data_IF_102522111376
#
_entry.id   IF_102522111376
#
_cell.length_a   1.000
_cell.length_b   1.000
_cell.length_c   1.000
_cell.angle_alpha   90.00
_cell.angle_beta   90.00
_cell.angle_gamma   90.00
#
_symmetry.space_group_name_H-M   'P 1'
#
loop_
_entity.id
_entity.type
_entity.pdbx_description
1 polymer ?
#
# COMPACT_ATOMS: atom_id res chain seq x y z
N UNK A 1 -13.24 0.23 -16.56
CA UNK A 1 -12.08 0.28 -17.18
C UNK A 1 -10.93 -0.28 -16.51
N UNK A 2 -10.83 -1.68 -15.75
CA UNK A 2 -9.56 -1.94 -14.86
C UNK A 2 -8.38 -1.67 -15.38
N UNK A 3 -7.60 -0.31 -14.57
CA UNK A 3 -5.71 -0.41 -14.76
C UNK A 3 -5.35 -1.26 -13.61
N UNK A 4 -4.85 -2.37 -13.65
CA UNK A 4 -4.14 -3.43 -12.70
C UNK A 4 -3.00 -2.64 -12.17
N UNK A 5 -2.52 -2.66 -11.06
CA UNK A 5 -0.94 -2.89 -10.59
C UNK A 5 -1.32 -5.07 -10.79
N UNK A 6 -0.35 -5.53 -11.47
CA UNK A 6 -0.24 -7.03 -11.13
C UNK A 6 0.98 -7.26 -11.12
N UNK A 7 0.95 -8.01 -10.33
CA UNK A 7 2.54 -8.78 -9.56
C UNK A 7 2.58 -9.53 -11.08
N UNK A 8 3.85 -10.23 -11.00
CA UNK A 8 4.62 -11.06 -12.05
C UNK A 8 4.15 -12.42 -12.38
N UNK A 9 3.11 -12.58 -11.55
CA UNK A 9 2.78 -13.86 -11.30
C UNK A 9 1.69 -14.40 -11.97
N UNK A 10 0.98 -13.50 -13.10
CA UNK A 10 -0.19 -14.00 -13.30
C UNK A 10 -0.08 -13.27 -15.10
N UNK A 11 0.83 -12.94 -15.94
CA UNK A 11 1.30 -12.68 -17.10
C UNK A 11 1.77 -14.17 -18.12
N UNK A 12 1.65 -14.94 -17.89
CA UNK A 12 1.91 -15.70 -18.68
C UNK A 12 1.18 -16.01 -20.33
N UNK A 13 0.44 -15.23 -20.75
CA UNK A 13 -0.62 -15.56 -21.68
C UNK A 13 -1.34 -14.42 -22.24
N UNK A 14 0.01 -13.28 -22.96
CA UNK A 14 -0.49 -12.38 -24.41
C UNK A 14 1.27 -11.65 -23.86
N UNK A 15 1.71 -11.48 -24.89
CA UNK A 15 2.98 -11.23 -25.49
C UNK A 15 2.21 -9.38 -26.09
N UNK A 16 1.87 -8.98 -25.23
CA UNK A 16 1.53 -6.98 -25.43
C UNK A 16 2.80 -6.29 -25.22
N UNK A 17 3.35 -5.43 -25.97
CA UNK A 17 4.67 -4.91 -26.18
C UNK A 17 4.66 -3.98 -24.16
N UNK A 18 4.91 -4.76 -23.74
CA UNK A 18 5.09 -3.68 -22.56
C UNK A 18 6.63 -3.26 -22.00
N UNK A 19 6.68 -2.34 -21.78
CA UNK A 19 7.46 -0.53 -22.27
C UNK A 19 8.17 -1.29 -20.44
N UNK A 20 9.94 -1.66 -20.67
CA UNK A 20 10.62 -2.13 -19.70
C UNK A 20 11.25 -0.90 -19.42
N UNK A 21 10.81 0.20 -18.15
CA UNK A 21 11.87 0.98 -17.73
C UNK A 21 12.64 0.81 -16.64
N UNK A 22 13.76 0.25 -17.23
CA UNK A 22 15.46 -0.02 -16.67
C UNK A 22 15.74 1.33 -15.52
N UNK A 23 15.37 2.22 -16.51
CA UNK A 23 16.27 2.98 -15.85
C UNK A 23 15.50 4.54 -16.11
N UNK A 24 15.71 5.25 -15.10
CA UNK A 24 15.17 6.85 -15.93
C UNK A 24 14.84 7.62 -17.39
N UNK A 25 16.09 6.88 -17.98
CA UNK A 25 15.94 7.50 -19.12
C UNK A 25 14.99 6.93 -20.27
N UNK A 26 14.68 5.49 -20.08
CA UNK A 26 13.56 4.62 -20.71
C UNK A 26 12.40 5.31 -20.70
N UNK A 27 11.43 5.66 -19.46
CA UNK A 27 10.19 6.27 -19.74
C UNK A 27 10.70 7.73 -20.25
N UNK A 28 11.33 8.83 -19.74
CA UNK A 28 11.78 9.74 -20.69
C UNK A 28 11.45 9.80 -21.72
N UNK A 29 12.50 8.87 -22.56
CA UNK A 29 12.71 9.01 -23.99
C UNK A 29 11.67 8.44 -25.00
N UNK A 30 10.81 7.90 -23.90
CA UNK A 30 9.57 6.97 -24.20
C UNK A 30 8.67 8.12 -24.48
N UNK A 31 8.44 9.17 -24.03
CA UNK A 31 7.69 10.23 -24.47
C UNK A 31 8.12 11.64 -24.82
N UNK A 32 9.38 11.26 -25.18
CA UNK A 32 10.29 11.95 -26.39
C UNK A 32 10.91 13.43 -25.12
N UNK A 33 10.67 13.26 -24.25
CA UNK A 33 11.67 14.19 -23.29
C UNK A 33 13.21 14.21 -23.15
N UNK A 34 13.82 14.82 -22.44
CA UNK A 34 15.71 14.93 -22.45
C UNK A 34 15.57 14.35 -20.88
N UNK A 35 16.79 13.45 -21.32
CA UNK A 35 17.42 12.79 -20.18
C UNK A 35 18.44 14.04 -19.49
N UNK A 36 18.21 14.27 -18.40
CA UNK A 36 19.36 15.33 -17.79
C UNK A 36 20.10 14.55 -17.07
N UNK A 37 19.19 13.16 -16.03
CA UNK A 37 20.59 12.61 -14.93
C UNK A 37 20.71 11.38 -15.11
N UNK A 38 21.29 10.38 -14.95
CA UNK A 38 21.03 8.78 -15.21
C UNK A 38 19.82 8.15 -14.37
N UNK A 39 20.09 9.07 -12.89
CA UNK A 39 19.40 7.86 -11.80
C UNK A 39 18.00 8.87 -11.51
N UNK A 40 18.18 10.25 -11.59
CA UNK A 40 16.66 10.68 -11.20
C UNK A 40 16.50 11.71 -12.46
N UNK A 41 14.99 11.64 -13.20
CA UNK A 41 14.14 12.12 -13.68
C UNK A 41 13.03 12.69 -13.40
N UNK A 42 12.68 14.05 -14.17
CA UNK A 42 11.20 14.21 -13.48
C UNK A 42 10.73 14.60 -14.66
N UNK A 43 9.89 14.72 -15.26
CA UNK A 43 8.56 15.08 -16.53
C UNK A 43 7.84 15.84 -16.08
N UNK A 44 7.31 17.04 -16.36
CA UNK A 44 6.54 18.04 -16.98
C UNK A 44 5.17 17.29 -17.72
N UNK A 45 4.16 17.06 -17.52
CA UNK A 45 3.21 16.26 -18.74
C UNK A 45 2.69 17.06 -19.81
N UNK A 46 2.29 18.38 -19.23
CA UNK A 46 2.34 19.52 -20.12
C UNK A 46 3.06 19.60 -21.10
N UNK A 47 4.64 19.43 -20.73
CA UNK A 47 5.24 19.70 -21.98
C UNK A 47 5.64 18.56 -22.78
N UNK A 48 4.76 17.14 -22.52
CA UNK A 48 5.38 16.46 -23.19
C UNK A 48 3.82 16.12 -24.19
N UNK A 49 2.68 16.10 -23.31
CA UNK A 49 1.51 15.71 -23.60
C UNK A 49 1.31 16.50 -25.16
N UNK A 50 0.33 15.36 -25.81
CA UNK A 50 -0.69 14.42 -25.60
C UNK A 50 0.90 13.12 -25.56
N UNK A 51 0.29 12.31 -24.31
CA UNK A 51 1.21 11.02 -24.57
C UNK A 51 0.49 9.81 -25.24
N UNK A 52 0.95 8.76 -25.78
CA UNK A 52 0.70 7.27 -25.86
C UNK A 52 0.08 6.48 -24.51
N UNK A 53 -0.75 5.80 -24.78
CA UNK A 53 -0.85 4.83 -23.79
C UNK A 53 0.59 3.66 -23.86
N UNK A 54 0.90 3.65 -22.57
CA UNK A 54 2.09 2.09 -21.79
C UNK A 54 2.05 1.39 -20.67
N UNK A 55 1.77 0.64 -21.02
CA UNK A 55 2.08 -0.82 -19.94
C UNK A 55 3.30 -1.24 -19.30
N UNK A 56 3.65 -0.17 -18.38
CA UNK A 56 5.53 -0.43 -17.73
C UNK A 56 5.43 -1.32 -16.58
N UNK A 57 6.86 -1.96 -17.17
CA UNK A 57 7.34 -2.98 -16.08
C UNK A 57 8.38 -1.95 -15.23
N UNK A 58 8.40 -1.53 -13.99
CA UNK A 58 9.29 -0.55 -13.34
C UNK A 58 10.65 -1.37 -12.86
N UNK A 59 12.14 -0.80 -12.94
CA UNK A 59 13.08 -1.40 -12.44
C UNK A 59 13.53 -0.24 -11.32
N UNK A 60 12.48 1.04 -11.56
CA UNK A 60 12.34 2.32 -10.38
C UNK A 60 11.81 2.85 -9.56
N UNK A 61 11.87 3.65 -8.85
CA UNK A 61 10.59 4.30 -7.75
C UNK A 61 10.53 5.68 -9.15
N UNK A 62 8.86 5.88 -8.52
CA UNK A 62 8.61 6.50 -9.46
C UNK A 62 7.28 7.29 -8.65
N UNK A 63 6.85 8.64 -8.42
CA UNK A 63 5.83 9.29 -7.97
C UNK A 63 5.16 10.00 -8.97
N UNK A 64 4.52 9.42 -9.39
CA UNK A 64 3.25 10.05 -10.54
C UNK A 64 2.20 10.85 -9.85
N UNK A 65 1.74 12.15 -10.13
CA UNK A 65 1.61 13.33 -9.69
C UNK A 65 0.31 13.87 -11.32
N UNK A 66 -1.06 13.62 -10.85
CA UNK A 66 -1.73 14.16 -11.81
C UNK A 66 -2.85 15.35 -11.57
N UNK A 67 -3.24 15.80 -12.09
CA UNK A 67 -4.39 17.03 -11.39
C UNK A 67 -5.72 16.41 -12.27
N UNK A 68 -5.77 16.17 -13.56
CA UNK A 68 -7.19 15.05 -13.24
C UNK A 68 -6.98 13.99 -13.99
N UNK A 69 -7.33 13.26 -12.85
CA UNK A 69 -7.67 11.55 -13.83
C UNK A 69 -8.66 11.77 -13.66
N UNK A 70 -8.79 11.79 -15.53
CA UNK A 70 -10.26 11.30 -15.77
C UNK A 70 -11.08 10.05 -16.02
N UNK A 71 -10.60 8.88 -14.69
CA UNK A 71 -10.75 8.02 -13.80
C UNK A 71 -11.29 8.08 -13.22
N UNK A 72 -12.97 7.65 -12.73
CA UNK A 72 -13.47 7.49 -11.61
C UNK A 72 -13.27 5.86 -10.86
N UNK A 73 -11.61 6.60 -9.91
CA UNK A 73 -11.36 6.00 -8.92
C UNK A 73 -11.88 5.71 -7.69
N UNK A 74 -12.64 4.63 -7.68
CA UNK A 74 -13.72 4.27 -6.79
C UNK A 74 -12.10 3.29 -5.41
N UNK A 75 -12.13 4.20 -4.43
CA UNK A 75 -11.23 3.89 -3.39
C UNK A 75 -11.51 2.77 -2.10
N UNK A 76 -11.29 1.78 -2.45
CA UNK A 76 -11.68 0.51 -1.11
C UNK A 76 -13.28 0.03 -1.84
N UNK A 77 -14.27 1.61 -1.38
CA UNK A 77 -15.80 1.17 -1.03
C UNK A 77 -16.24 2.35 -1.36
N UNK A 78 -15.41 3.69 -0.99
CA UNK A 78 -16.07 5.06 -1.44
C UNK A 78 -15.32 5.90 -2.55
N UNK A 79 -16.37 6.64 -2.89
CA UNK A 79 -16.19 7.69 -4.44
C UNK A 79 -15.50 8.81 -3.45
N UNK A 80 -14.21 9.20 -4.03
CA UNK A 80 -13.54 10.53 -3.15
C UNK A 80 -13.30 10.93 -3.94
N UNK A 81 -14.00 12.68 -3.64
CA UNK A 81 -14.22 13.47 -4.53
C UNK A 81 -13.48 14.49 -4.22
N UNK A 82 -12.39 15.13 -3.79
CA UNK A 82 -11.53 16.43 -4.03
C UNK A 82 -11.37 17.27 -5.67
N UNK A 83 -12.93 18.09 -5.56
CA UNK A 83 -13.19 18.70 -6.90
C UNK A 83 -11.77 19.04 -7.50
N UNK A 84 -11.11 19.64 -7.07
CA UNK A 84 -9.73 20.34 -7.14
C UNK A 84 -8.68 20.50 -7.02
N UNK A 85 -8.38 18.82 -6.06
CA UNK A 85 -7.24 18.80 -5.99
C UNK A 85 -6.07 17.39 -7.05
N UNK A 86 -5.02 17.02 -7.24
CA UNK A 86 -4.56 16.03 -7.51
C UNK A 86 -4.71 14.76 -6.97
N UNK A 87 -4.25 13.61 -7.59
CA UNK A 87 -4.37 12.34 -7.60
C UNK A 87 -2.76 11.83 -7.86
N UNK A 88 -2.21 11.21 -6.56
CA UNK A 88 -0.48 10.91 -6.89
C UNK A 88 -0.49 9.53 -6.48
N UNK A 89 0.46 8.76 -7.63
CA UNK A 89 0.27 7.14 -7.59
C UNK A 89 2.10 6.90 -7.47
N UNK A 90 1.98 6.22 -6.69
CA UNK A 90 3.40 5.44 -6.32
C UNK A 90 3.48 4.04 -6.99
N UNK A 91 4.81 3.99 -7.48
CA UNK A 91 5.45 2.92 -8.14
C UNK A 91 6.77 2.28 -7.43
N UNK A 92 7.09 0.88 -7.39
CA UNK A 92 8.30 0.12 -6.73
C UNK A 92 9.13 0.02 -8.07
N UNK A 93 10.11 -0.55 -7.84
CA UNK A 93 10.88 -1.93 -8.66
C UNK A 93 10.05 -3.35 -8.53
N UNK A 94 9.63 -3.92 -9.55
CA UNK A 94 9.10 -4.80 -10.23
C UNK A 94 7.99 -4.80 -10.27
N UNK A 95 7.07 -3.50 -10.11
CA UNK A 95 5.79 -3.43 -10.63
C UNK A 95 5.69 -3.64 -11.57
N UNK A 96 4.08 -3.62 -12.47
CA UNK A 96 3.93 -2.92 -13.43
C UNK A 96 2.39 -2.12 -13.30
N UNK A 97 2.34 -1.02 -13.97
CA UNK A 97 0.86 -0.06 -14.11
C UNK A 97 0.99 0.53 -15.47
N UNK A 98 0.30 1.05 -15.48
CA UNK A 98 -0.50 1.87 -16.51
C UNK A 98 -1.31 1.00 -17.45
N UNK A 99 -1.47 1.43 -18.74
CA UNK A 99 -2.55 0.39 -19.56
C UNK A 99 -1.74 0.35 -20.92
N UNK A 100 -2.09 -0.79 -21.61
CA UNK A 100 -1.60 -1.10 -22.92
C UNK A 100 -2.03 0.09 -24.06
N UNK A 101 -1.39 0.42 -25.03
CA UNK A 101 -1.14 1.00 -26.16
C UNK A 101 -2.13 0.45 -27.10
N UNK A 102 -3.24 1.24 -26.84
CA UNK A 102 -4.70 1.11 -28.16
C UNK A 102 -4.21 1.95 -28.92
N UNK A 103 -3.30 2.90 -29.35
CA UNK A 103 -3.35 4.03 -30.60
C UNK A 103 -3.84 5.33 -29.86
N UNK A 104 -4.49 5.58 -29.26
CA UNK A 104 -5.12 7.07 -28.70
C UNK A 104 -4.20 7.39 -27.88
N UNK A 105 -3.95 8.62 -27.83
CA UNK A 105 -3.38 9.64 -26.81
C UNK A 105 -3.88 10.11 -25.95
N UNK A 106 -2.98 10.56 -24.77
CA UNK A 106 -4.24 10.97 -23.65
C UNK A 106 -3.29 12.43 -23.15
N UNK A 107 -4.34 13.36 -22.67
CA UNK A 107 -3.86 14.57 -22.15
C UNK A 107 -3.57 14.30 -20.58
N UNK A 108 -1.89 14.83 -20.54
CA UNK A 108 -2.21 14.81 -18.68
C UNK A 108 -1.38 16.07 -18.45
N UNK A 109 -1.89 16.62 -17.03
CA UNK A 109 -1.27 17.45 -16.68
C UNK A 109 -1.12 16.91 -15.26
N UNK A 110 -0.15 17.33 -15.08
CA UNK A 110 1.03 17.00 -13.52
C UNK A 110 1.98 17.05 -14.02
N UNK A 111 2.81 15.73 -13.16
CA UNK A 111 4.42 15.71 -12.87
C UNK A 111 4.71 14.21 -12.72
N UNK A 112 5.73 13.30 -13.17
CA UNK A 112 6.39 12.30 -12.89
C UNK A 112 7.99 12.82 -12.37
N UNK A 113 8.10 12.03 -10.91
CA UNK A 113 9.19 11.56 -10.37
C UNK A 113 9.70 10.38 -10.56
N UNK A 114 11.05 10.06 -11.37
CA UNK A 114 11.87 9.05 -10.53
C UNK A 114 12.84 8.49 -10.94
N UNK A 115 13.61 7.74 -10.08
CA UNK A 115 14.51 7.38 -9.69
C UNK A 115 14.84 6.43 -9.30
N UNK A 116 16.33 6.33 -9.88
CA UNK A 116 16.94 4.53 -9.83
C UNK A 116 17.11 4.07 -8.57
N UNK A 117 17.01 2.83 -7.92
CA UNK A 117 17.35 2.37 -6.32
C UNK A 117 19.31 3.01 -6.54
N UNK A 118 19.96 2.92 -7.20
CA UNK A 118 21.32 3.26 -7.30
C UNK A 118 21.58 4.78 -7.05
N UNK A 119 20.86 5.59 -6.67
CA UNK A 119 21.00 6.84 -5.60
C UNK A 119 20.56 6.60 -4.74
N UNK A 120 20.48 5.99 -4.21
CA UNK A 120 19.78 5.50 -2.75
C UNK A 120 20.98 4.75 -1.72
N UNK A 121 21.96 4.76 -2.97
CA UNK A 121 22.94 3.62 -2.00
C UNK A 121 24.06 4.66 -1.21
N UNK A 122 24.59 3.92 0.02
CA UNK A 122 25.19 4.50 0.97
C UNK A 122 24.73 5.59 1.96
N UNK A 123 23.23 6.49 1.51
CA UNK A 123 22.25 7.16 2.03
C UNK A 123 21.60 6.11 3.17
N UNK A 124 20.91 7.55 3.91
CA UNK A 124 20.19 7.11 4.97
C UNK A 124 18.78 6.72 4.35
N UNK A 125 18.56 7.09 3.04
CA UNK A 125 17.47 6.70 2.55
C UNK A 125 17.51 4.77 1.64
N UNK A 126 18.43 4.50 1.69
CA UNK A 126 18.64 3.36 1.62
C UNK A 126 17.47 2.17 2.10
N UNK A 127 18.19 2.11 3.90
CA UNK A 127 17.95 1.68 4.66
C UNK A 127 15.71 2.02 5.09
N UNK A 128 15.83 3.59 4.52
CA UNK A 128 14.47 4.22 5.20
C UNK A 128 13.36 3.81 3.99
N UNK A 129 13.57 3.35 3.14
CA UNK A 129 12.78 3.60 1.88
C UNK A 129 11.44 2.39 1.32
N UNK A 130 11.65 1.61 2.88
CA UNK A 130 10.46 0.29 3.38
C UNK A 130 9.75 1.67 4.05
N UNK A 131 10.27 2.67 4.50
CA UNK A 131 9.40 2.73 5.44
C UNK A 131 8.17 3.85 4.85
N UNK A 132 8.19 3.85 3.59
CA UNK A 132 7.62 4.25 2.90
C UNK A 132 6.54 3.02 2.23
N UNK A 133 5.08 2.98 2.92
CA UNK A 133 4.77 1.38 2.22
C UNK A 133 3.75 1.72 1.11
N UNK A 134 2.94 2.94 0.85
CA UNK A 134 2.13 3.66 -0.18
C UNK A 134 3.30 3.25 -1.41
N UNK A 135 4.47 2.74 -1.58
CA UNK A 135 4.86 2.27 -2.65
C UNK A 135 4.49 0.91 -3.29
N UNK A 136 3.80 0.18 -2.32
CA UNK A 136 3.10 -1.14 -1.88
C UNK A 136 1.64 -0.91 -2.64
N UNK A 137 1.43 -0.02 -2.09
CA UNK A 137 -0.04 0.64 -2.79
C UNK A 137 -0.80 -0.26 -4.00
N UNK A 138 -1.89 -0.26 -4.29
CA UNK A 138 -2.59 -0.67 -5.53
C UNK A 138 -3.33 1.07 -6.30
N UNK A 139 -3.64 1.12 -7.36
CA UNK A 139 -3.95 2.84 -8.00
C UNK A 139 -5.28 3.12 -7.39
N UNK A 140 -6.13 2.16 -6.76
CA UNK A 140 -7.12 2.43 -5.83
C UNK A 140 -7.25 3.09 -4.32
N UNK A 141 -5.93 2.83 -4.28
CA UNK A 141 -5.43 3.34 -3.12
C UNK A 141 -4.20 4.35 -3.15
N UNK A 142 -5.08 5.48 -4.28
CA UNK A 142 -3.78 6.58 -4.37
C UNK A 142 -3.79 7.35 -3.43
N UNK A 143 -3.10 8.37 -3.18
CA UNK A 143 -3.20 9.62 -2.52
C UNK A 143 -3.84 10.69 -3.19
N UNK A 144 -4.83 11.17 -2.57
CA UNK A 144 -6.00 12.51 -2.85
C UNK A 144 -5.15 13.76 -2.37
N UNK A 145 -4.95 14.88 -2.75
CA UNK A 145 -4.26 16.41 -2.41
C UNK A 145 -5.27 17.19 -2.43
N UNK A 146 -5.43 18.07 -1.54
CA UNK A 146 -5.69 19.33 -1.71
C UNK A 146 -5.14 20.16 -2.99
N UNK A 147 -5.62 20.63 -3.18
CA UNK A 147 -4.87 22.12 -3.97
C UNK A 147 -3.75 22.29 -3.51
N UNK A 148 -3.67 23.06 -2.43
CA UNK A 148 -2.43 23.16 -1.66
C UNK A 148 -1.28 22.09 -1.61
N UNK A 149 -1.72 21.15 -1.14
CA UNK A 149 -0.91 19.70 -1.33
C UNK A 149 -0.18 19.88 -2.46
N UNK A 150 -1.37 19.69 -3.49
CA UNK A 150 -0.55 19.57 -4.94
C UNK A 150 0.45 20.51 -5.27
N UNK A 151 0.16 21.97 -5.05
CA UNK A 151 0.98 23.00 -5.52
C UNK A 151 2.57 23.06 -4.76
N UNK A 152 2.54 22.61 -3.26
CA UNK A 152 3.21 22.49 -2.72
C UNK A 152 4.38 21.10 -3.61
N UNK A 153 3.92 20.17 -3.52
CA UNK A 153 4.78 19.12 -4.32
C UNK A 153 5.06 19.16 -5.59
N UNK A 154 4.02 19.89 -6.72
CA UNK A 154 4.74 20.35 -7.54
C UNK A 154 5.70 21.89 -7.83
N UNK A 155 5.78 22.50 -6.53
CA UNK A 155 6.86 23.08 -6.77
C UNK A 155 8.04 22.41 -6.15
N UNK A 156 8.05 21.37 -5.31
CA UNK A 156 9.54 20.46 -5.38
C UNK A 156 9.22 19.76 -6.93
N UNK A 157 9.06 19.20 -7.41
CA UNK A 157 9.13 18.69 -9.04
C UNK A 157 9.76 19.46 -9.58
N UNK A 158 9.38 21.23 -9.74
CA UNK A 158 10.06 22.26 -10.44
C UNK A 158 11.16 22.51 -9.82
N UNK A 159 11.61 22.68 -8.74
CA UNK A 159 13.04 22.72 -7.99
C UNK A 159 13.54 21.56 -8.32
N UNK A 160 13.10 20.28 -8.11
CA UNK A 160 14.44 18.97 -9.05
C UNK A 160 14.36 19.28 -10.51
N UNK A 161 13.59 19.75 -11.30
CA UNK A 161 13.71 19.83 -12.82
C UNK A 161 15.21 20.83 -12.60
N UNK A 162 14.76 22.50 -12.30
CA UNK A 162 16.14 23.32 -12.09
C UNK A 162 16.84 22.95 -12.00
N UNK A 163 17.55 21.60 -10.89
CA UNK A 163 18.48 20.74 -9.97
C UNK A 163 19.10 20.31 -11.41
N UNK A 164 18.36 19.26 -11.76
CA UNK A 164 18.77 18.67 -13.24
C UNK A 164 19.30 19.12 -14.08
N UNK A 165 18.76 20.17 -14.25
CA UNK A 165 19.06 20.68 -15.54
C UNK A 165 20.46 22.25 -15.39
N UNK A 166 20.85 22.00 -13.83
CA UNK A 166 22.13 22.68 -13.41
C UNK A 166 23.40 22.35 -13.27
N UNK A 167 24.31 22.94 -13.37
CA UNK A 167 25.55 22.51 -12.93
C UNK A 167 25.81 21.05 -12.49
N UNK A 168 25.92 19.98 -13.30
CA UNK A 168 26.80 19.33 -12.28
C UNK A 168 28.14 18.89 -11.66
N UNK A 169 27.81 18.90 -9.98
CA UNK A 169 29.07 19.16 -9.41
C UNK A 169 28.57 17.87 -7.89
N UNK A 170 29.55 17.59 -7.43
CA UNK A 170 29.16 16.88 -6.51
C UNK A 170 28.20 16.95 -4.90
N UNK A 171 27.84 18.12 -4.98
CA UNK A 171 26.89 18.01 -4.16
C UNK A 171 24.96 18.26 -5.07
N UNK A 172 25.00 18.08 -6.19
CA UNK A 172 24.35 17.54 -6.92
C UNK A 172 23.16 16.61 -6.62
N UNK A 173 24.09 15.24 -5.92
CA UNK A 173 23.31 14.26 -5.69
C UNK A 173 22.62 14.32 -4.08
N UNK A 174 23.11 14.99 -3.26
CA UNK A 174 22.96 15.36 -1.97
C UNK A 174 22.06 16.02 -2.16
N UNK A 175 21.69 17.34 -3.00
CA UNK A 175 20.42 18.42 -2.58
C UNK A 175 19.49 17.28 -3.55
N UNK A 176 19.58 16.42 -4.89
CA UNK A 176 18.09 15.52 -4.77
C UNK A 176 17.88 14.59 -4.20
N UNK A 177 18.52 13.97 -3.64
CA UNK A 177 18.11 13.05 -2.17
C UNK A 177 17.52 13.87 -1.10
N UNK A 178 17.89 15.33 -0.98
CA UNK A 178 17.19 15.92 -0.20
C UNK A 178 16.08 16.09 -0.73
N UNK A 179 15.38 16.56 -1.79
CA UNK A 179 14.48 16.81 -2.57
C UNK A 179 13.42 15.67 -2.20
N UNK A 180 14.19 14.48 -3.02
CA UNK A 180 13.40 13.29 -2.97
C UNK A 180 12.68 12.51 -1.79
N UNK A 181 13.67 12.82 -0.81
CA UNK A 181 13.46 12.45 0.70
C UNK A 181 11.98 13.36 1.35
N UNK A 182 11.79 14.45 0.89
CA UNK A 182 11.07 15.93 1.05
C UNK A 182 9.65 15.76 0.24
N UNK A 183 9.84 15.44 -0.77
CA UNK A 183 8.55 14.92 -1.88
C UNK A 183 8.01 13.04 -0.67
N UNK A 184 8.98 12.13 -0.78
CA UNK A 184 8.46 11.54 0.19
C UNK A 184 7.48 11.31 1.41
N UNK A 185 8.32 12.36 2.73
CA UNK A 185 7.82 12.33 3.08
C UNK A 185 6.64 13.58 3.65
N UNK A 186 6.35 14.17 2.56
CA UNK A 186 4.93 14.76 2.21
C UNK A 186 3.99 14.22 1.87
N UNK A 187 4.40 13.08 0.81
CA UNK A 187 3.46 11.48 0.08
C UNK A 187 2.88 11.19 1.83
N UNK A 188 3.96 10.79 2.51
CA UNK A 188 3.35 10.36 3.86
C UNK A 188 2.89 11.09 4.62
N UNK A 189 2.97 12.26 5.08
CA UNK A 189 2.10 13.03 5.34
C UNK A 189 0.51 12.97 5.15
N UNK A 190 0.22 13.22 3.75
CA UNK A 190 -0.95 13.75 3.29
C UNK A 190 -1.47 12.26 3.18
N UNK A 191 -1.07 11.19 3.29
CA UNK A 191 -1.77 9.60 3.18
C UNK A 191 -1.50 9.35 4.97
N UNK A 192 -1.17 9.93 5.75
CA UNK A 192 -1.61 10.19 6.97
C UNK A 192 -2.87 11.04 7.22
N UNK A 193 -2.93 12.06 6.61
CA UNK A 193 -3.90 13.25 6.82
C UNK A 193 -5.28 12.11 5.67
N UNK A 194 -5.20 11.82 4.89
CA UNK A 194 -5.91 10.98 4.00
C UNK A 194 -6.90 9.97 5.22
N UNK A 195 -5.97 9.32 5.55
CA UNK A 195 -6.70 8.33 6.35
C UNK A 195 -7.26 8.82 7.76
N UNK A 196 -6.82 9.87 8.09
CA UNK A 196 -7.32 10.57 9.73
C UNK A 196 -9.21 11.76 9.06
N UNK A 197 -9.39 12.19 7.88
CA UNK A 197 -10.19 12.55 7.22
C UNK A 197 -11.49 11.44 6.50
N UNK A 198 -11.06 10.46 6.45
CA UNK A 198 -11.84 9.61 6.07
C UNK A 198 -12.65 8.42 7.14
N UNK A 199 -12.71 9.50 8.80
CA UNK A 199 -13.47 8.54 9.71
C UNK A 199 -14.52 7.39 9.60
N UNK A 200 -15.87 8.48 8.64
CA UNK A 200 -16.85 7.19 8.47
C UNK A 200 -16.75 5.98 7.66
N UNK A 201 -15.76 6.77 6.72
CA UNK A 201 -15.80 5.63 5.42
C UNK A 201 -14.61 3.81 6.49
N UNK A 202 -13.77 4.72 7.30
CA UNK A 202 -13.05 3.73 7.64
C UNK A 202 -13.85 2.79 8.78
N UNK A 203 -14.61 3.36 9.74
CA UNK A 203 -15.50 2.63 10.51
C UNK A 203 -16.18 1.39 9.62
N UNK A 204 -16.55 1.53 8.30
CA UNK A 204 -16.95 0.31 7.78
C UNK A 204 -15.92 -0.56 7.35
N UNK A 205 -15.31 -0.08 6.98
CA UNK A 205 -13.66 -0.82 7.08
C UNK A 205 -13.26 -1.88 8.37
N UNK A 206 -13.82 -1.51 9.43
CA UNK A 206 -13.51 -2.10 10.35
C UNK A 206 -14.71 -3.30 10.55
N UNK A 207 -15.95 -2.75 10.39
CA UNK A 207 -16.92 -3.83 10.07
C UNK A 207 -16.82 -4.69 9.19
N UNK A 208 -16.19 -4.22 7.92
CA UNK A 208 -16.10 -5.13 6.91
C UNK A 208 -14.91 -6.33 7.53
N UNK A 209 -14.22 -5.55 7.68
CA UNK A 209 -12.79 -6.78 8.34
C UNK A 209 -13.41 -8.02 9.41
N UNK A 210 -13.84 -7.22 10.35
CA UNK A 210 -14.66 -8.28 11.47
C UNK A 210 -15.71 -9.15 10.72
N UNK A 211 -16.29 -8.66 9.89
CA UNK A 211 -17.16 -9.89 8.59
C UNK A 211 -16.72 -11.10 7.70
N UNK A 212 -15.19 -10.19 7.37
CA UNK A 212 -14.25 -11.33 6.50
C UNK A 212 -14.05 -12.50 7.71
N UNK A 213 -13.10 -12.23 8.57
CA UNK A 213 -12.88 -13.01 9.94
C UNK A 213 -13.86 -13.67 10.49
N UNK A 214 -15.00 -13.16 10.42
CA UNK A 214 -16.24 -14.35 11.00
C UNK A 214 -17.17 -15.29 9.60
N UNK A 215 -16.87 -14.86 8.64
CA UNK A 215 -17.28 -15.35 7.28
C UNK A 215 -16.18 -16.50 7.00
N UNK A 216 -14.86 -16.41 7.88
CA UNK A 216 -13.68 -17.40 7.03
C UNK A 216 -14.25 -18.33 8.36
N UNK A 217 -14.56 -18.29 9.18
CA UNK A 217 -14.77 -18.96 10.58
C UNK A 217 -15.60 -20.01 10.04
N UNK A 218 -17.02 -19.39 9.92
CA UNK A 218 -18.06 -19.79 9.44
C UNK A 218 -18.26 -20.59 8.25
N UNK A 219 -17.41 -20.51 7.42
CA UNK A 219 -17.53 -21.37 5.96
C UNK A 219 -15.90 -21.82 6.64
N UNK A 220 -15.80 -22.73 7.55
CA UNK A 220 -14.78 -23.65 8.01
C UNK A 220 -13.16 -23.66 7.23
N UNK A 221 -12.97 -22.80 6.91
CA UNK A 221 -11.93 -22.40 6.36
C UNK A 221 -10.50 -22.51 7.16
N UNK A 222 -10.31 -22.14 7.93
CA UNK A 222 -9.49 -22.08 9.04
C UNK A 222 -9.07 -23.91 9.16
N UNK A 223 -10.12 -25.07 8.78
CA UNK A 223 -9.39 -26.10 8.62
C UNK A 223 -8.88 -26.73 7.57
N UNK A 224 -8.76 -25.65 6.53
CA UNK A 224 -7.78 -26.08 5.23
C UNK A 224 -6.71 -25.24 5.47
N UNK A 225 -6.61 -23.63 5.45
CA UNK A 225 -6.05 -22.72 5.04
C UNK A 225 -5.42 -22.48 6.72
N UNK A 226 -5.39 -22.97 7.38
CA UNK A 226 -5.48 -22.74 8.70
C UNK A 226 -5.70 -21.34 9.40
N UNK A 227 -4.84 -20.53 10.10
CA UNK A 227 -5.32 -19.24 10.45
C UNK A 227 -5.80 -18.11 9.48
N UNK A 228 -6.51 -16.96 9.36
CA UNK A 228 -6.71 -16.05 8.50
C UNK A 228 -5.23 -15.26 8.37
N UNK A 229 -4.96 -14.72 7.19
CA UNK A 229 -3.52 -14.14 7.06
C UNK A 229 -3.87 -12.67 6.87
N UNK A 230 -3.05 -11.22 6.91
CA UNK A 230 -3.66 -10.22 6.93
C UNK A 230 -3.88 -10.55 5.05
N UNK A 231 -3.30 -11.07 4.29
CA UNK A 231 -3.03 -10.96 2.88
C UNK A 231 -4.51 -11.07 2.46
N UNK A 232 -4.83 -12.32 2.80
CA UNK A 232 -6.08 -12.94 2.41
C UNK A 232 -7.28 -11.83 3.40
N UNK A 233 -6.98 -11.33 4.27
CA UNK A 233 -8.32 -10.21 5.15
C UNK A 233 -8.28 -9.13 3.24
N UNK A 234 -7.09 -8.83 3.51
CA UNK A 234 -6.86 -7.16 2.66
C UNK A 234 -7.55 -7.49 1.10
N UNK A 235 -7.41 -8.58 0.32
CA UNK A 235 -8.01 -8.96 -0.51
C UNK A 235 -9.36 -9.46 -0.29
N UNK A 236 -10.03 -9.69 0.60
CA UNK A 236 -11.74 -9.55 0.35
C UNK A 236 -12.03 -8.15 0.98
N UNK A 237 -11.30 -7.19 1.09
CA UNK A 237 -11.96 -6.08 1.27
C UNK A 237 -11.48 -5.34 0.44
N UNK A 238 -10.33 -6.03 -1.01
CA UNK A 238 -9.81 -5.07 -2.48
C UNK A 238 -8.93 -4.51 -1.52
N UNK A 239 -8.18 -4.54 -0.62
CA UNK A 239 -7.21 -3.25 -0.28
C UNK A 239 -5.51 -4.39 -0.23
N UNK A 240 -4.99 -3.70 -0.59
CA UNK A 240 -3.15 -4.25 -0.25
C UNK A 240 -2.82 -4.43 1.22
N UNK A 241 -2.08 -5.23 1.20
CA UNK A 241 -1.90 -5.53 3.06
C UNK A 241 -1.53 -4.49 4.28
N UNK A 242 -0.15 -3.40 2.49
CA UNK A 242 0.29 -2.64 3.28
C UNK A 242 -0.91 -1.67 3.97
N UNK A 243 -1.75 -1.32 3.04
CA UNK A 243 -2.85 -0.42 3.26
C UNK A 243 -3.63 -0.28 4.18
N UNK A 244 -4.27 -1.75 4.19
CA UNK A 244 -5.24 -2.47 5.43
C UNK A 244 -3.94 -2.18 6.80
N UNK A 245 -3.07 -2.82 6.40
CA UNK A 245 -1.66 -2.53 8.08
C UNK A 245 -1.69 -1.34 8.40
N UNK A 246 -1.53 -0.14 7.64
CA UNK A 246 -1.76 1.54 8.22
C UNK A 246 -3.09 2.06 8.53
N UNK A 247 -4.06 1.83 7.71
CA UNK A 247 -5.39 2.12 7.85
C UNK A 247 -5.56 1.67 9.52
N UNK A 248 -5.63 0.36 9.83
CA UNK A 248 -5.46 -0.50 10.93
C UNK A 248 -4.76 0.35 12.04
N UNK A 249 -3.79 0.38 12.15
CA UNK A 249 -2.70 0.90 12.89
C UNK A 249 -3.20 2.60 12.92
N UNK A 250 -3.45 3.32 11.67
CA UNK A 250 -4.10 4.45 12.56
C UNK A 250 -5.39 4.63 13.01
N UNK A 251 -6.19 4.07 12.69
CA UNK A 251 -7.39 4.08 13.27
C UNK A 251 -7.76 3.28 14.60
N UNK A 252 -6.86 1.99 14.72
CA UNK A 252 -7.55 0.99 16.00
C UNK A 252 -6.02 0.99 16.97
N UNK A 253 -4.84 1.99 16.66
CA UNK A 253 -3.74 2.12 17.26
C UNK A 253 -3.24 0.29 17.72
N UNK A 254 -3.54 -0.23 16.44
CA UNK A 254 -3.20 -1.60 16.60
C UNK A 254 -2.74 -2.35 14.62
N UNK A 255 -2.33 -3.46 14.46
CA UNK A 255 -1.59 -3.48 13.41
C UNK A 255 -2.76 -4.21 13.22
N UNK A 256 -2.87 -4.61 11.45
CA UNK A 256 -3.95 -5.54 10.76
C UNK A 256 -3.59 -7.19 11.89
N UNK A 257 -2.59 -7.58 11.97
CA UNK A 257 -2.74 -8.74 12.59
C UNK A 257 -2.29 -9.32 13.78
N UNK A 258 -2.77 -7.47 14.62
CA UNK A 258 -2.82 -7.53 16.41
C UNK A 258 -4.83 -8.13 16.52
N UNK A 259 -5.46 -7.37 15.90
CA UNK A 259 -6.96 -7.15 15.66
C UNK A 259 -7.09 -8.74 14.99
N UNK A 260 -6.98 -9.50 13.92
CA UNK A 260 -6.70 -10.79 13.86
C UNK A 260 -6.67 -11.63 15.28
N UNK A 261 -5.53 -11.39 15.40
CA UNK A 261 -5.10 -12.59 16.92
C UNK A 261 -6.50 -12.03 18.43
N UNK A 262 -6.59 -10.69 18.27
CA UNK A 262 -7.73 -10.36 19.46
C UNK A 262 -8.79 -10.96 18.59
N UNK A 263 -9.57 -11.00 17.53
CA UNK A 263 -10.39 -11.73 16.99
C UNK A 263 -10.57 -13.53 17.03
N UNK A 264 -9.53 -13.39 16.87
CA UNK A 264 -8.76 -15.06 17.88
C UNK A 264 -9.54 -15.62 18.81
N UNK A 265 -8.54 -14.79 19.69
CA UNK A 265 -8.44 -15.32 21.35
C UNK A 265 -9.76 -15.07 21.90
N UNK A 266 -10.61 -14.07 21.39
CA UNK A 266 -12.28 -13.90 21.44
C UNK A 266 -13.02 -15.48 21.15
N UNK A 267 -12.66 -15.90 20.13
CA UNK A 267 -13.33 -16.96 19.99
C UNK A 267 -12.91 -18.06 21.04
N UNK A 268 -11.93 -18.10 20.93
CA UNK A 268 -11.22 -19.13 21.96
C UNK A 268 -11.80 -19.03 22.97
N UNK A 269 -12.08 -17.93 23.97
CA UNK A 269 -12.86 -17.92 25.07
C UNK A 269 -14.41 -18.46 25.06
N UNK A 270 -14.72 -18.20 24.15
CA UNK A 270 -16.08 -18.58 23.82
C UNK A 270 -16.23 -20.06 23.83
N UNK A 271 -15.08 -20.96 23.07
CA UNK A 271 -14.74 -22.49 23.19
C UNK A 271 -14.73 -23.03 24.34
N UNK A 272 -13.96 -22.36 24.64
CA UNK A 272 -13.40 -22.85 26.45
C UNK A 272 -14.25 -23.05 27.41
N UNK A 273 -15.18 -20.91 27.14
CA UNK A 273 -16.48 -21.17 28.11
C UNK A 273 -17.68 -22.68 27.69
N UNK A 274 -17.99 -23.12 27.02
CA UNK A 274 -18.75 -24.23 26.43
C UNK A 274 -17.65 -25.22 26.75
N UNK A 275 -16.51 -25.11 27.02
CA UNK A 275 -15.91 -26.84 27.84
C UNK A 275 -15.65 -27.09 26.94
N UNK A 276 -14.82 -26.86 25.78
CA UNK A 276 -14.29 -27.60 25.03
C UNK A 276 -12.49 -27.60 25.53
N UNK A 277 -11.79 -28.69 25.64
CA UNK A 277 -10.78 -28.74 25.81
C UNK A 277 -9.31 -27.98 25.17
N UNK A 278 -8.70 -27.69 25.88
CA UNK A 278 -7.44 -26.33 24.99
C UNK A 278 -6.79 -27.01 23.63
N UNK A 279 -6.65 -28.45 23.62
CA UNK A 279 -6.49 -29.03 22.06
C UNK A 279 -7.26 -28.41 21.61
N UNK A 280 -8.66 -29.24 21.60
CA UNK A 280 -9.34 -29.34 20.65
C UNK A 280 -9.73 -27.37 20.57
N UNK A 281 -10.00 -26.92 21.32
CA UNK A 281 -10.09 -25.54 20.61
C UNK A 281 -9.12 -24.89 20.07
N UNK A 282 -7.44 -25.25 19.93
CA UNK A 282 -6.82 -24.44 19.11
C UNK A 282 -6.61 -25.29 17.51
N UNK A 283 -7.63 -27.06 17.74
CA UNK A 283 -7.53 -27.76 16.38
C UNK A 283 -8.89 -26.55 15.69
N UNK A 284 -9.50 -26.24 16.74
CA UNK A 284 -11.26 -25.35 15.88
C UNK A 284 -11.23 -24.26 15.60
N UNK A 285 -9.98 -23.89 16.25
CA UNK A 285 -9.46 -22.11 15.47
C UNK A 285 -8.36 -22.46 14.48
N UNK A 286 -7.86 -23.64 14.02
CA UNK A 286 -6.93 -23.49 12.79
C UNK A 286 -5.43 -23.20 13.02
N UNK A 287 -5.25 -23.31 14.28
CA UNK A 287 -4.29 -24.24 14.58
C UNK A 287 -3.70 -24.93 14.91
N UNK A 288 -2.25 -25.35 13.85
CA UNK A 288 -1.63 -26.95 13.67
C UNK A 288 -0.83 -27.60 14.81
N UNK A 289 -0.44 -26.57 16.11
CA UNK A 289 0.01 -26.83 16.78
C UNK A 289 -0.60 -26.38 18.61
N UNK A 290 -1.12 -27.14 19.54
CA UNK A 290 -1.82 -26.29 20.47
C UNK A 290 -0.44 -25.71 21.46
N UNK A 291 0.34 -26.01 21.24
CA UNK A 291 1.52 -24.84 21.81
C UNK A 291 1.79 -23.44 21.53
N UNK A 292 1.27 -23.70 19.90
CA UNK A 292 1.69 -21.94 19.39
C UNK A 292 0.43 -21.44 19.44
N UNK A 293 -1.21 -22.07 19.94
CA UNK A 293 -2.52 -21.35 20.54
C UNK A 293 -1.92 -20.74 21.90
N UNK A 294 -1.54 -21.84 22.69
CA UNK A 294 -1.39 -21.49 24.60
C UNK A 294 -0.37 -20.23 24.53
N UNK A 295 0.65 -20.01 23.61
CA UNK A 295 1.89 -19.07 23.61
C UNK A 295 0.78 -17.99 23.07
N UNK A 296 0.33 -18.01 22.15
CA UNK A 296 -0.48 -16.53 21.54
C UNK A 296 -1.66 -16.24 22.74
N UNK A 297 -2.32 -17.29 23.63
CA UNK A 297 -3.40 -16.59 24.61
C UNK A 297 -2.01 -15.65 25.07
N UNK A 298 -1.27 -16.98 25.62
CA UNK A 298 -1.19 -16.00 26.90
C UNK A 298 0.02 -14.84 27.17
N UNK A 299 0.03 -14.75 25.47
CA UNK A 299 0.98 -13.34 25.29
C UNK A 299 -0.35 -12.35 25.08
N UNK A 300 -1.83 -12.33 25.08
CA UNK A 300 -2.44 -11.56 24.91
C UNK A 300 -3.32 -11.31 25.96
N UNK A 301 -3.85 -12.32 26.95
CA UNK A 301 -4.82 -12.79 27.87
C UNK A 301 -4.08 -12.59 29.43
N UNK A 302 -2.41 -12.94 29.41
CA UNK A 302 -1.39 -12.76 30.45
C UNK A 302 -1.52 -14.23 31.24
N UNK A 303 -2.30 -14.64 30.90
CA UNK A 303 -2.67 -16.08 31.68
C UNK A 303 -2.43 -17.28 30.14
N UNK A 304 -2.61 -18.42 30.78
CA UNK A 304 -2.28 -19.61 29.75
C UNK A 304 -3.90 -19.98 29.13
N UNK A 305 -4.45 -20.78 28.65
CA UNK A 305 -5.89 -21.17 28.60
C UNK A 305 -6.15 -22.15 29.56
N UNK A 306 -5.39 -22.96 29.88
CA UNK A 306 -5.59 -24.02 31.22
C UNK A 306 -6.18 -22.71 32.82
N UNK A 307 -5.42 -22.18 32.93
CA UNK A 307 -5.19 -21.14 33.59
C UNK A 307 -6.33 -20.57 33.90
N UNK A 308 -7.11 -19.68 32.64
CA UNK A 308 -8.22 -19.44 32.14
C UNK A 308 -9.14 -20.03 32.60
N UNK A 309 -9.12 -21.39 31.80
CA UNK A 309 -10.26 -22.50 32.57
C UNK A 309 -10.87 -22.30 33.67
N UNK A 310 -9.49 -22.73 34.56
CA UNK A 310 -9.94 -22.67 36.22
C UNK A 310 -10.29 -21.54 36.48
N UNK A 311 -10.04 -20.37 36.18
CA UNK A 311 -10.23 -18.89 36.75
C UNK A 311 -12.34 -18.88 36.61
N UNK A 312 -12.46 -19.24 35.02
CA UNK A 312 -13.59 -19.28 34.99
C UNK A 312 -14.69 -20.63 35.83
N UNK A 313 -14.11 -21.33 36.04
CA UNK A 313 -14.87 -22.19 36.86
C UNK A 313 -15.33 -22.16 38.46
N UNK A 314 -14.05 -21.47 38.43
CA UNK A 314 -14.14 -20.82 39.58
C UNK A 314 -15.39 -19.53 40.41
N UNK A 315 -15.41 -18.62 38.99
CA UNK A 315 -16.34 -17.86 38.88
C UNK A 315 -17.73 -18.91 38.86
N UNK A 316 -18.00 -19.49 38.19
CA UNK A 316 -19.31 -19.97 38.02
C UNK A 316 -20.14 -21.22 39.27
N UNK A 317 -19.13 -20.78 40.01
CA UNK A 317 -19.35 -21.65 41.42
C UNK A 317 -19.85 -20.76 42.52
N UNK A 318 -19.44 -19.86 42.23
CA UNK A 318 -19.56 -18.35 42.81
C UNK A 318 -21.70 -17.98 42.90
#
# INVERSE_FOLDING_TARGET
>A
MNIFVATKANLSCRMNKILKVKNVGDYISYLNGKVDHPLVGVVDYTEVSPIPHSLNSYEVYGVFMHKHLSVDLTYGCGKYDYKNGGTIICVAPGQIGGKEDNGERIDLDGWALLFHPDILHGTMLEHGISNYSFFEYNINEALHTTPEEYEMLADLMRRISEELQGKRDQTQADILLGYISLVLNYCKRFYERQFLTRKVENVDVLHRFRKVLETYYEKNMQQQNGLPSVAYCAEQLFMTSGYLGDLMKRYTGHSAISYIHYFIIQKAKNALSAGYSVAHTAYLLGFEYPGHFSRLFKKREGMSPSEYLSHIKQISRC
#
